data_IF_915743027096
#
_entry.id   IF_915743027096
#
_cell.length_a   1.000
_cell.length_b   1.000
_cell.length_c   1.000
_cell.angle_alpha   90.00
_cell.angle_beta   90.00
_cell.angle_gamma   90.00
#
_symmetry.space_group_name_H-M   'P 1'
#
loop_
_entity.id
_entity.type
_entity.pdbx_description
1 polymer ?
#
# COMPACT_ATOMS: atom_id res chain seq x y z
N UNK A 1 6.79 -11.67 -9.98
CA UNK A 1 5.71 -10.86 -9.17
C UNK A 1 4.41 -11.04 -8.82
N UNK A 2 3.78 -12.13 -9.79
CA UNK A 2 2.70 -12.20 -10.03
C UNK A 2 2.00 -13.29 -8.94
N UNK A 3 3.43 -14.26 -9.09
CA UNK A 3 2.94 -15.41 -7.98
C UNK A 3 3.04 -14.76 -6.20
N UNK A 4 3.57 -13.50 -6.14
CA UNK A 4 3.64 -13.39 -4.79
C UNK A 4 2.04 -12.59 -4.02
N UNK A 5 1.63 -11.66 -5.65
CA UNK A 5 0.99 -11.05 -5.15
C UNK A 5 -0.75 -12.35 -5.08
N UNK A 6 -0.86 -13.16 -5.69
CA UNK A 6 -1.64 -13.97 -6.06
C UNK A 6 -1.77 -14.94 -4.81
N UNK A 7 -0.66 -15.09 -4.14
CA UNK A 7 -0.16 -15.72 -2.82
C UNK A 7 -1.14 -15.47 -1.44
N UNK A 8 -0.76 -13.81 -1.60
CA UNK A 8 -1.32 -12.73 -0.46
C UNK A 8 -3.04 -12.42 -0.64
N UNK A 9 -3.79 -12.46 -1.98
CA UNK A 9 -4.73 -12.54 -2.65
C UNK A 9 -5.37 -13.75 -2.15
N UNK A 10 -4.79 -15.20 -1.73
CA UNK A 10 -5.63 -16.16 -1.40
C UNK A 10 -5.20 -16.47 0.23
N UNK A 11 -4.71 -15.54 0.85
CA UNK A 11 -4.75 -16.02 2.01
C UNK A 11 -5.67 -15.66 2.99
N UNK A 12 -5.77 -16.76 3.91
CA UNK A 12 -7.14 -16.81 4.73
C UNK A 12 -7.37 -15.85 5.56
N UNK A 13 -8.78 -15.46 6.21
CA UNK A 13 -8.92 -14.64 7.17
C UNK A 13 -8.47 -14.81 8.49
N UNK A 14 -7.65 -14.52 9.29
CA UNK A 14 -7.25 -14.98 10.72
C UNK A 14 -8.28 -14.31 11.42
N UNK A 15 -8.75 -14.85 12.39
CA UNK A 15 -9.28 -14.16 13.40
C UNK A 15 -9.55 -13.52 14.60
N UNK A 16 -8.18 -13.11 14.54
CA UNK A 16 -7.26 -12.21 15.72
C UNK A 16 -6.64 -11.23 14.70
N UNK A 17 -6.60 -10.81 13.41
CA UNK A 17 -5.81 -10.41 12.65
C UNK A 17 -6.04 -10.04 11.14
N UNK A 18 -6.06 -9.13 10.49
CA UNK A 18 -6.49 -8.49 9.18
C UNK A 18 -5.51 -8.97 8.38
N UNK A 19 -4.71 -9.72 8.62
CA UNK A 19 -3.64 -10.04 7.83
C UNK A 19 -4.11 -10.63 5.80
N UNK A 20 -5.46 -11.34 5.69
CA UNK A 20 -5.99 -11.35 4.68
C UNK A 20 -6.42 -9.91 3.85
N UNK A 21 -6.65 -8.80 4.80
CA UNK A 21 -6.96 -7.32 3.97
C UNK A 21 -5.57 -6.18 3.79
N UNK A 22 -4.58 -6.55 5.02
CA UNK A 22 -3.53 -5.65 5.23
C UNK A 22 -2.49 -6.13 4.18
N UNK A 23 -2.22 -7.49 4.15
CA UNK A 23 -0.98 -7.63 3.11
C UNK A 23 -1.67 -7.57 1.64
N UNK A 24 -2.33 -8.13 0.74
CA UNK A 24 -2.45 -7.46 0.01
C UNK A 24 -2.60 -5.94 -0.80
N UNK A 25 -2.85 -5.08 0.08
CA UNK A 25 -2.70 -3.56 0.09
C UNK A 25 -1.62 -3.43 0.04
N UNK A 26 -0.78 -4.22 1.49
CA UNK A 26 0.63 -3.14 1.59
C UNK A 26 1.58 -3.86 0.90
N UNK A 27 1.72 -5.11 0.16
CA UNK A 27 2.79 -5.78 -0.61
C UNK A 27 2.60 -4.88 -2.26
N UNK A 28 1.42 -4.71 -2.24
CA UNK A 28 1.12 -3.37 -3.76
C UNK A 28 1.95 -2.20 -3.39
N UNK A 29 1.78 -1.68 -2.34
CA UNK A 29 2.16 -0.24 -1.85
C UNK A 29 3.49 -0.36 -1.88
N UNK A 30 4.21 -1.20 -1.64
CA UNK A 30 5.62 -1.39 -1.27
C UNK A 30 6.09 -1.78 -2.52
N UNK A 31 5.86 -2.48 -3.25
CA UNK A 31 5.98 -2.82 -5.22
C UNK A 31 5.33 -1.71 -5.97
N UNK A 32 4.48 -1.51 -6.12
CA UNK A 32 3.90 -0.60 -7.14
C UNK A 32 3.93 1.26 -7.08
N UNK A 33 4.36 1.43 -5.54
CA UNK A 33 4.32 2.96 -5.30
C UNK A 33 5.91 2.89 -4.69
N UNK A 34 6.52 1.95 -4.64
CA UNK A 34 8.56 1.71 -4.44
C UNK A 34 8.24 2.50 -2.85
N UNK A 35 8.04 2.42 -2.07
CA UNK A 35 7.75 3.05 -0.79
C UNK A 35 8.74 1.83 -0.21
N UNK A 36 9.33 2.64 0.98
CA UNK A 36 10.83 2.07 1.61
C UNK A 36 9.67 1.40 2.57
N UNK A 37 9.91 0.18 3.85
CA UNK A 37 9.19 -0.49 4.64
C UNK A 37 8.79 0.38 5.91
N UNK A 38 9.72 1.58 6.40
CA UNK A 38 9.77 2.20 7.24
C UNK A 38 8.71 3.77 6.79
N UNK A 39 8.14 3.83 5.45
CA UNK A 39 7.45 5.00 5.01
C UNK A 39 6.02 4.16 5.19
N UNK A 40 6.13 3.08 4.61
CA UNK A 40 4.49 2.52 4.75
C UNK A 40 4.53 1.98 5.59
N UNK A 41 4.89 1.79 6.66
CA UNK A 41 4.65 1.39 7.98
C UNK A 41 3.81 3.02 8.46
N UNK A 42 4.50 4.36 8.48
CA UNK A 42 4.62 5.42 8.36
C UNK A 42 3.45 6.10 8.12
N UNK A 43 2.95 6.03 6.86
CA UNK A 43 1.59 6.03 6.01
C UNK A 43 0.41 6.29 6.70
N UNK A 44 -0.52 7.13 6.71
CA UNK A 44 -1.41 7.81 7.36
C UNK A 44 -2.53 7.37 6.60
N UNK A 45 -3.73 7.72 7.02
CA UNK A 45 -5.35 7.56 5.91
C UNK A 45 -5.02 9.17 5.29
N UNK A 46 -4.52 10.26 5.91
CA UNK A 46 -4.85 11.58 5.33
C UNK A 46 -3.63 11.34 4.34
N UNK A 47 -2.47 11.19 4.23
CA UNK A 47 -1.50 10.71 2.96
C UNK A 47 -1.90 10.02 1.94
N UNK A 48 -3.46 9.26 2.34
CA UNK A 48 -3.39 8.35 0.42
C UNK A 48 -4.98 9.20 0.32
N UNK A 49 -4.59 9.40 -0.53
CA UNK A 49 -5.83 10.21 -1.79
C UNK A 49 -6.34 9.38 -2.92
N UNK A 50 -7.03 8.29 -2.82
CA UNK A 50 -8.31 6.91 -3.37
C UNK A 50 -8.71 7.37 -4.64
N UNK A 51 -9.34 9.18 -4.65
CA UNK A 51 -10.04 9.75 -5.51
C UNK A 51 -8.75 10.12 -6.79
N UNK A 52 -7.73 10.74 -6.64
CA UNK A 52 -7.11 11.44 -7.49
C UNK A 52 -5.52 9.86 -7.48
N UNK A 53 -5.74 9.20 -6.87
CA UNK A 53 -4.95 7.89 -7.27
C UNK A 53 -3.18 8.48 -6.65
N UNK A 54 -3.30 9.39 -5.10
CA UNK A 54 -2.07 9.68 -4.68
C UNK A 54 -1.67 9.18 -3.12
N UNK A 55 -0.07 9.15 -3.25
CA UNK A 55 0.39 8.97 -2.00
C UNK A 55 1.00 9.63 -1.81
N UNK A 56 1.32 10.61 -0.38
CA UNK A 56 1.89 11.59 0.14
C UNK A 56 2.80 10.59 0.91
N UNK A 57 4.32 10.80 0.43
CA UNK A 57 4.90 10.23 1.55
C UNK A 57 6.13 10.86 2.11
N UNK A 58 5.81 11.19 3.13
CA UNK A 58 6.12 11.97 4.19
C UNK A 58 7.87 11.40 4.61
N UNK A 59 8.80 12.24 5.21
CA UNK A 59 9.71 11.55 6.08
C UNK A 59 10.90 11.10 5.09
N UNK A 60 10.91 11.29 3.63
CA UNK A 60 12.02 10.78 2.73
C UNK A 60 13.27 11.32 3.22
N UNK A 61 14.47 10.88 2.26
CA UNK A 61 15.94 11.31 2.74
C UNK A 61 15.80 12.65 2.67
N UNK A 62 16.43 13.19 3.85
CA UNK A 62 16.49 15.15 4.14
C UNK A 62 15.08 15.38 4.34
N UNK A 63 14.20 14.90 4.85
CA UNK A 63 12.74 15.26 5.15
C UNK A 63 12.00 16.08 3.90
N UNK A 64 12.36 15.29 2.92
CA UNK A 64 11.25 15.80 1.70
C UNK A 64 10.07 14.89 1.47
N UNK A 65 8.71 15.58 1.20
CA UNK A 65 8.08 14.93 1.23
C UNK A 65 8.00 14.59 -0.53
N UNK A 66 7.24 13.82 -1.16
CA UNK A 66 6.83 13.28 -1.86
C UNK A 66 5.96 12.61 -2.89
N UNK A 67 5.25 13.18 -3.68
CA UNK A 67 4.06 12.21 -4.32
C UNK A 67 4.38 11.00 -5.21
N UNK A 68 3.39 9.76 -4.84
CA UNK A 68 3.45 9.01 -5.40
C UNK A 68 2.31 8.62 -6.00
N UNK A 69 2.09 8.13 -7.29
CA UNK A 69 0.86 7.65 -8.09
C UNK A 69 0.97 5.80 -8.10
N UNK A 70 -0.07 6.27 -7.54
CA UNK A 70 -0.99 4.46 -7.19
C UNK A 70 -1.13 3.93 -8.95
N UNK A 71 -1.26 2.77 -9.10
CA UNK A 71 -1.75 1.90 -10.47
C UNK A 71 -3.73 1.77 -9.73
N UNK A 72 -4.03 1.92 -10.85
CA UNK A 72 -5.33 1.94 -11.16
C UNK A 72 -5.53 0.21 -10.30
N UNK A 73 -5.21 -0.75 -10.61
CA UNK A 73 -5.19 -1.94 -9.98
C UNK A 73 -4.62 -2.13 -8.56
N UNK A 74 -3.96 -1.01 -8.12
CA UNK A 74 -3.66 -0.82 -6.16
C UNK A 74 -5.23 0.15 -5.93
N UNK A 75 -5.65 1.13 -6.14
CA UNK A 75 -6.89 1.97 -5.89
C UNK A 75 -8.25 0.82 -5.81
N UNK A 76 -8.32 -0.56 -6.61
CA UNK A 76 -9.43 -1.17 -6.61
C UNK A 76 -9.32 -1.91 -5.79
N UNK A 77 -8.20 -2.54 -5.13
CA UNK A 77 -7.79 -3.47 -4.08
C UNK A 77 -7.77 -2.52 -2.44
N UNK A 78 -7.41 -1.26 -2.54
CA UNK A 78 -7.37 -0.21 -1.62
C UNK A 78 -9.03 0.52 -1.25
N UNK A 79 -9.77 0.06 -2.40
CA UNK A 79 -11.89 0.37 -1.83
C UNK A 79 -12.55 -0.59 -1.83
N UNK A 80 -11.43 -1.37 -1.58
CA UNK A 80 -12.38 -3.16 -1.43
C UNK A 80 -12.80 -2.69 0.03
#
# INVERSE_FOLDING_TARGET
MKRIFASVDSMRPHTRYNSAEVYPVLFRVLYGCGLRISEALDLRIRDVDLNIGVLTVRNGKFNKSRLVVMSPSLIDVAQK
#
